data_IF_340848433333
#
_entry.id   IF_340848433333
#
_cell.length_a   1.000
_cell.length_b   1.000
_cell.length_c   1.000
_cell.angle_alpha   90.00
_cell.angle_beta   90.00
_cell.angle_gamma   90.00
#
_symmetry.space_group_name_H-M   'P 1'
#
loop_
_entity.id
_entity.type
_entity.pdbx_description
1 polymer ?
#
# COMPACT_ATOMS: atom_id res chain seq x y z
N UNK A 1 51.97 -56.95 -4.41
CA UNK A 1 51.04 -55.73 -5.03
C UNK A 1 50.11 -55.71 -3.43
N UNK A 2 49.78 -55.01 -3.40
CA UNK A 2 48.84 -54.92 -2.51
C UNK A 2 47.62 -53.12 -2.47
N UNK A 3 46.57 -54.00 -2.51
CA UNK A 3 45.86 -53.10 -2.90
C UNK A 3 45.37 -51.87 -2.32
N UNK A 4 45.60 -50.49 -2.83
CA UNK A 4 45.18 -49.38 -2.07
C UNK A 4 43.60 -49.16 -1.81
N UNK A 5 43.94 -48.73 -0.29
CA UNK A 5 42.47 -48.21 0.94
C UNK A 5 42.15 -47.06 0.27
N UNK A 6 40.58 -47.78 0.34
CA UNK A 6 39.79 -46.37 0.05
C UNK A 6 39.60 -45.51 1.67
N UNK A 7 39.67 -44.41 1.52
CA UNK A 7 39.86 -43.82 2.70
C UNK A 7 38.57 -43.27 2.86
N UNK A 8 37.53 -43.54 3.88
CA UNK A 8 36.11 -42.78 3.47
C UNK A 8 36.13 -41.13 4.26
N UNK A 9 35.81 -40.17 3.15
CA UNK A 9 35.74 -38.92 3.55
C UNK A 9 34.99 -38.61 5.32
N UNK A 10 35.24 -37.73 5.67
CA UNK A 10 35.09 -37.78 7.12
C UNK A 10 33.93 -37.43 7.52
N UNK A 11 33.10 -37.46 8.76
CA UNK A 11 31.54 -37.16 8.30
C UNK A 11 31.67 -35.73 8.57
N UNK A 12 32.87 -35.01 8.77
CA UNK A 12 32.18 -33.48 8.97
C UNK A 12 32.46 -32.57 7.62
N UNK A 13 32.88 -33.35 6.82
CA UNK A 13 33.24 -33.07 5.06
C UNK A 13 31.60 -33.18 4.66
N UNK A 14 31.10 -33.95 4.69
CA UNK A 14 29.77 -34.32 4.54
C UNK A 14 28.81 -33.84 5.18
N UNK A 15 28.49 -33.07 6.34
CA UNK A 15 27.83 -32.18 7.17
C UNK A 15 28.37 -31.12 6.49
N UNK A 16 29.40 -30.62 6.19
CA UNK A 16 29.87 -29.30 5.45
C UNK A 16 28.88 -29.12 4.36
N UNK A 17 29.33 -29.94 3.58
CA UNK A 17 28.59 -29.61 1.86
C UNK A 17 27.10 -29.69 2.12
N UNK A 18 26.38 -30.53 2.92
CA UNK A 18 25.02 -30.69 2.90
C UNK A 18 24.80 -29.52 3.73
N UNK A 19 24.72 -28.62 4.90
CA UNK A 19 24.89 -27.66 4.91
C UNK A 19 25.08 -26.35 4.32
N UNK A 20 25.80 -26.38 2.92
CA UNK A 20 26.09 -25.25 2.01
C UNK A 20 25.18 -25.43 1.07
N UNK A 21 24.11 -27.05 0.89
CA UNK A 21 23.17 -27.60 -0.32
C UNK A 21 22.39 -26.61 0.43
N UNK A 22 21.86 -26.67 1.67
CA UNK A 22 20.76 -26.18 2.60
C UNK A 22 20.90 -25.31 2.04
N UNK A 23 21.72 -24.27 2.45
CA UNK A 23 21.91 -22.65 2.59
C UNK A 23 21.98 -22.14 1.09
N UNK A 24 22.39 -22.69 -0.03
CA UNK A 24 22.27 -22.31 -0.91
C UNK A 24 20.67 -22.58 -1.57
N UNK A 25 19.82 -23.68 -1.01
CA UNK A 25 18.50 -24.08 -1.81
C UNK A 25 17.70 -22.99 -0.90
N UNK A 26 17.85 -22.63 0.01
CA UNK A 26 16.98 -21.67 1.39
C UNK A 26 17.41 -20.48 0.66
N UNK A 27 18.31 -20.08 0.00
CA UNK A 27 18.25 -18.75 -0.29
C UNK A 27 17.64 -18.70 -1.90
N UNK A 28 17.17 -19.53 -2.11
CA UNK A 28 16.46 -19.65 -3.83
C UNK A 28 14.76 -19.26 -3.54
N UNK A 29 14.13 -19.58 -2.03
CA UNK A 29 13.16 -19.64 -2.21
C UNK A 29 12.52 -18.21 -1.19
N UNK A 30 13.17 -17.49 -1.09
CA UNK A 30 12.72 -16.25 -1.35
C UNK A 30 12.61 -14.89 -1.87
N UNK A 31 12.50 -15.25 -2.72
CA UNK A 31 12.12 -14.40 -3.96
C UNK A 31 10.54 -14.50 -3.78
N UNK A 32 9.96 -14.29 -2.94
CA UNK A 32 8.16 -13.62 -3.12
C UNK A 32 8.22 -12.28 -3.59
N UNK A 33 7.98 -12.19 -4.92
CA UNK A 33 7.72 -11.16 -5.91
C UNK A 33 6.48 -10.22 -5.95
N UNK A 34 6.84 -9.78 -4.18
CA UNK A 34 5.02 -9.04 -4.02
C UNK A 34 5.14 -8.00 -5.17
N UNK A 35 3.85 -7.91 -6.00
CA UNK A 35 3.59 -7.44 -7.16
C UNK A 35 2.79 -5.99 -6.97
N UNK A 36 2.65 -4.85 -7.03
CA UNK A 36 1.56 -4.13 -6.86
C UNK A 36 2.11 -2.90 -8.01
N UNK A 37 0.88 -2.54 -8.81
CA UNK A 37 0.72 -1.14 -9.55
C UNK A 37 -0.14 0.01 -9.26
N UNK A 38 0.44 1.32 -9.69
CA UNK A 38 -0.40 2.71 -9.13
C UNK A 38 0.10 3.49 -9.96
N UNK A 39 -0.81 4.53 -10.99
CA UNK A 39 -0.93 5.13 -11.47
C UNK A 39 -1.65 6.11 -11.52
N UNK A 40 -1.50 7.85 -11.79
CA UNK A 40 -2.46 8.72 -11.95
C UNK A 40 -2.83 9.37 -13.24
N UNK A 41 -3.99 9.19 -13.61
CA UNK A 41 -4.67 9.90 -15.19
C UNK A 41 -4.90 10.80 -14.73
N UNK A 42 -4.20 12.31 -15.45
CA UNK A 42 -4.71 13.16 -15.73
C UNK A 42 -5.15 13.70 -16.99
N UNK A 43 -6.32 14.24 -16.76
CA UNK A 43 -7.39 14.84 -17.85
C UNK A 43 -7.81 16.21 -18.15
N UNK A 44 -8.70 16.20 -19.00
CA UNK A 44 -9.66 17.54 -18.90
C UNK A 44 -10.33 17.42 -17.76
N UNK A 45 -10.14 17.81 -17.09
CA UNK A 45 -11.14 17.57 -15.52
C UNK A 45 -10.89 16.78 -14.68
N UNK A 46 -10.38 15.39 -15.16
CA UNK A 46 -10.67 14.14 -14.37
C UNK A 46 -8.86 14.54 -13.35
N UNK A 47 -9.34 13.76 -12.43
CA UNK A 47 -7.93 13.36 -11.52
C UNK A 47 -8.14 12.09 -11.14
N UNK A 48 -7.74 10.89 -11.59
CA UNK A 48 -7.99 9.73 -10.81
C UNK A 48 -6.60 8.66 -10.33
N UNK A 49 -6.93 7.95 -9.28
CA UNK A 49 -5.70 7.68 -9.10
C UNK A 49 -6.09 5.76 -9.07
N UNK A 50 -5.62 4.94 -9.63
CA UNK A 50 -5.58 4.11 -10.00
C UNK A 50 -4.75 3.22 -9.02
N UNK A 51 -4.91 1.84 -8.35
CA UNK A 51 -4.25 1.14 -7.80
C UNK A 51 -4.75 -0.81 -7.81
N UNK A 52 -3.66 -1.60 -8.56
CA UNK A 52 -3.63 -2.59 -7.79
C UNK A 52 -3.37 -3.22 -6.58
N UNK A 53 -3.55 -3.91 -5.77
CA UNK A 53 -3.04 -4.55 -4.64
C UNK A 53 -2.54 -5.94 -5.10
N UNK A 54 -1.83 -6.42 -5.18
CA UNK A 54 -1.33 -8.03 -5.46
C UNK A 54 -0.60 -8.56 -4.42
N UNK A 55 -1.12 -9.74 -3.45
CA UNK A 55 -0.83 -9.99 -2.03
C UNK A 55 -1.30 -11.44 -2.73
N UNK A 56 -0.99 -12.60 -0.59
CA UNK A 56 -1.37 -13.70 -0.65
C UNK A 56 -2.33 -13.80 0.05
N UNK A 57 -3.26 -12.70 0.74
CA UNK A 57 -4.30 -12.59 0.68
C UNK A 57 -5.26 -11.27 0.39
N UNK A 58 -7.10 -11.39 0.66
CA UNK A 58 -7.76 -10.64 0.01
C UNK A 58 -8.67 -10.07 1.18
N UNK A 59 -8.37 -10.23 2.00
CA UNK A 59 -9.01 -10.48 3.58
C UNK A 59 -9.16 -8.27 3.48
N UNK A 60 -9.86 -7.72 4.04
CA UNK A 60 -9.43 -6.15 4.10
C UNK A 60 -11.01 -5.71 4.80
N UNK A 61 -10.94 -4.37 5.24
CA UNK A 61 -12.13 -3.51 6.09
C UNK A 61 -11.69 -2.06 5.24
N UNK A 62 -12.49 -1.31 4.56
CA UNK A 62 -12.90 -0.31 4.42
C UNK A 62 -12.95 0.63 5.43
N UNK A 63 -12.52 1.27 5.95
CA UNK A 63 -12.91 2.52 7.33
C UNK A 63 -13.34 3.91 7.16
N UNK A 64 -14.17 4.44 7.80
CA UNK A 64 -14.09 5.90 7.75
C UNK A 64 -13.33 6.45 8.94
N UNK A 65 -12.11 6.80 8.91
CA UNK A 65 -11.63 7.70 10.01
C UNK A 65 -12.06 9.40 10.23
N UNK A 66 -11.78 9.53 11.33
CA UNK A 66 -12.72 10.47 11.91
C UNK A 66 -11.01 11.84 12.01
N UNK A 67 -11.72 13.29 11.96
CA UNK A 67 -10.65 14.10 12.35
C UNK A 67 -10.92 14.57 13.69
N UNK A 68 -9.97 15.51 14.30
CA UNK A 68 -9.95 15.90 15.94
C UNK A 68 -9.50 14.46 16.81
N UNK A 69 -9.06 13.68 16.40
CA UNK A 69 -8.82 12.18 17.25
C UNK A 69 -7.29 12.57 17.30
N UNK A 70 -6.88 12.62 19.11
CA UNK A 70 -5.61 12.28 19.52
C UNK A 70 -5.28 11.01 18.84
N UNK A 71 -3.92 10.43 18.08
CA UNK A 71 -3.68 9.30 18.06
C UNK A 71 -2.01 9.45 18.50
N UNK A 72 -1.43 8.01 18.52
CA UNK A 72 0.06 7.82 18.90
C UNK A 72 0.47 6.57 18.01
N UNK A 73 1.74 6.71 17.89
CA UNK A 73 2.51 5.68 16.80
C UNK A 73 2.53 4.41 17.96
N UNK A 74 2.20 3.00 17.51
CA UNK A 74 2.34 1.85 18.32
C UNK A 74 3.72 1.10 17.85
N UNK A 75 4.91 2.05 17.84
CA UNK A 75 6.45 1.55 17.94
C UNK A 75 6.98 0.91 18.72
N UNK A 76 6.81 -0.20 19.21
CA UNK A 76 7.21 -0.92 20.55
C UNK A 76 8.26 -1.19 20.81
N UNK A 77 9.30 -0.29 20.10
CA UNK A 77 11.25 -0.43 21.02
C UNK A 77 11.20 1.33 20.71
N UNK A 78 10.50 2.20 20.84
CA UNK A 78 11.04 3.25 20.87
C UNK A 78 10.26 4.63 21.47
N UNK A 79 10.41 5.49 22.77
CA UNK A 79 9.80 6.07 23.90
C UNK A 79 9.97 7.32 22.74
N UNK A 80 9.92 7.73 21.30
CA UNK A 80 9.82 8.56 20.60
C UNK A 80 9.17 8.64 19.36
N UNK A 81 7.87 7.29 20.03
CA UNK A 81 6.80 7.25 19.04
C UNK A 81 6.21 8.84 18.80
N UNK A 82 5.60 9.39 17.47
CA UNK A 82 4.65 9.95 16.87
C UNK A 82 3.72 10.05 17.68
N UNK A 83 3.21 11.09 17.78
CA UNK A 83 2.14 12.14 18.74
C UNK A 83 1.21 13.14 17.69
N UNK A 84 -0.38 12.98 17.13
CA UNK A 84 -0.44 14.10 16.27
C UNK A 84 -1.94 13.71 16.31
N UNK A 85 -2.72 14.75 16.23
CA UNK A 85 -3.91 15.30 15.83
C UNK A 85 -4.40 14.96 14.52
N UNK A 86 -5.19 14.53 14.44
CA UNK A 86 -5.92 14.28 12.93
C UNK A 86 -6.83 15.78 12.78
N UNK A 87 -6.12 16.05 11.23
CA UNK A 87 -6.93 17.62 10.72
C UNK A 87 -7.88 17.08 9.76
N UNK A 88 -7.92 16.06 9.41
CA UNK A 88 -8.88 15.50 8.14
C UNK A 88 -9.42 14.20 8.86
N UNK A 89 -10.55 13.89 8.14
CA UNK A 89 -10.78 12.21 8.28
C UNK A 89 -10.75 11.79 6.99
N UNK A 90 -11.00 10.00 6.82
CA UNK A 90 -10.21 9.80 5.35
C UNK A 90 -11.03 8.67 5.21
N UNK A 91 -11.37 7.97 4.36
CA UNK A 91 -11.57 6.63 4.21
C UNK A 91 -10.43 5.72 3.79
N UNK A 92 -10.28 4.75 4.34
CA UNK A 92 -8.46 3.97 3.93
C UNK A 92 -9.23 2.00 3.62
N UNK A 93 -8.30 1.67 3.35
CA UNK A 93 -8.32 0.31 2.89
C UNK A 93 -7.00 -1.12 4.06
N UNK A 94 -7.78 -1.18 4.73
CA UNK A 94 -7.20 -1.73 5.97
C UNK A 94 -7.32 -3.27 6.00
N UNK A 95 -5.82 -4.31 5.45
CA UNK A 95 -6.00 -5.33 5.85
C UNK A 95 -5.05 -5.68 6.84
N UNK A 96 -4.04 -4.75 7.85
CA UNK A 96 -3.77 -5.71 9.01
C UNK A 96 -4.18 -4.47 10.24
N UNK A 97 -5.32 -4.76 10.23
CA UNK A 97 -6.64 -4.00 11.21
C UNK A 97 -6.37 -2.24 11.15
N UNK A 98 -7.82 -1.54 11.99
CA UNK A 98 -7.65 0.05 11.91
C UNK A 98 -6.31 0.55 12.09
N UNK A 99 -6.07 1.70 11.60
CA UNK A 99 -5.01 2.56 11.66
C UNK A 99 -3.40 1.89 11.05
N UNK A 100 -3.90 0.81 10.48
CA UNK A 100 -2.95 0.64 9.61
C UNK A 100 -3.32 0.30 7.77
N UNK A 101 -3.61 0.96 7.33
CA UNK A 101 -3.91 1.25 6.03
C UNK A 101 -2.83 0.69 5.18
N UNK A 102 -3.49 0.01 3.80
CA UNK A 102 -2.45 -0.10 3.14
C UNK A 102 -2.37 0.70 1.99
N UNK A 103 -3.72 1.96 2.00
CA UNK A 103 -3.81 3.05 1.38
C UNK A 103 -5.26 4.02 1.54
N UNK A 104 -5.54 4.96 1.03
CA UNK A 104 -6.74 5.34 0.89
C UNK A 104 -6.88 6.89 0.44
N UNK A 105 -8.10 7.81 0.62
CA UNK A 105 -8.61 9.13 0.33
C UNK A 105 -8.85 9.74 1.76
N UNK A 106 -8.68 10.78 2.08
CA UNK A 106 -8.75 11.89 2.60
C UNK A 106 -9.70 12.40 2.07
N UNK A 107 -10.50 13.51 2.93
CA UNK A 107 -12.02 14.22 2.82
C UNK A 107 -11.52 15.57 1.93
N UNK A 108 -9.96 16.40 2.03
CA UNK A 108 -9.31 17.20 1.19
C UNK A 108 -8.52 16.74 -0.40
N UNK A 109 -8.90 15.27 -0.52
CA UNK A 109 -8.98 14.20 -2.06
C UNK A 109 -7.01 14.38 -2.25
N UNK A 110 -6.06 13.87 -0.81
CA UNK A 110 -5.35 13.60 -1.07
C UNK A 110 -5.12 12.20 -0.92
N UNK A 111 -4.96 11.07 -1.67
CA UNK A 111 -4.45 10.04 -1.74
C UNK A 111 -2.92 9.82 -1.84
N UNK A 112 -2.68 8.22 -0.65
CA UNK A 112 -1.25 7.56 -0.09
C UNK A 112 -1.60 6.64 -0.22
N UNK A 113 -0.28 5.64 -1.13
CA UNK A 113 -0.64 4.29 -1.35
C UNK A 113 0.80 4.01 -1.81
N UNK A 114 0.91 2.45 -0.78
CA UNK A 114 2.14 2.26 -0.65
C UNK A 114 2.20 0.31 -1.72
N UNK A 115 3.79 0.71 -2.23
CA UNK A 115 3.92 -1.17 -2.87
C UNK A 115 5.25 -1.56 -2.74
N UNK A 116 5.70 -2.36 -2.09
CA UNK A 116 6.76 -3.41 -2.14
C UNK A 116 7.86 -2.99 -2.90
N UNK A 117 8.90 -2.54 -2.43
CA UNK A 117 9.85 -2.14 -3.28
C UNK A 117 11.04 -2.95 -2.11
N UNK A 118 12.01 -4.03 -2.51
CA UNK A 118 12.75 -4.60 -2.14
C UNK A 118 14.24 -3.82 -1.75
N UNK A 119 14.34 -2.82 -2.22
CA UNK A 119 15.73 -2.12 -2.33
C UNK A 119 15.58 -0.75 -1.29
N UNK A 120 14.39 -0.64 -0.84
CA UNK A 120 14.01 0.09 0.82
C UNK A 120 15.10 -0.19 1.90
N UNK A 121 16.12 0.59 2.16
CA UNK A 121 16.43 1.24 3.80
C UNK A 121 15.90 2.33 3.88
N UNK A 122 15.26 2.37 5.24
CA UNK A 122 14.88 2.97 6.05
C UNK A 122 16.42 4.44 6.84
N UNK A 123 15.63 5.53 7.08
CA UNK A 123 16.85 6.19 7.99
C UNK A 123 17.12 5.70 9.30
N UNK A 124 18.25 5.66 9.31
CA UNK A 124 18.81 5.28 10.98
C UNK A 124 17.90 5.48 11.85
N UNK A 125 18.29 5.20 13.50
CA UNK A 125 17.79 5.88 14.54
C UNK A 125 18.18 7.45 14.23
N UNK A 126 17.35 8.37 14.57
CA UNK A 126 17.27 9.38 14.95
C UNK A 126 16.73 10.44 15.88
N UNK A 127 16.39 11.74 16.02
CA UNK A 127 15.93 12.33 16.90
C UNK A 127 13.95 13.07 16.15
N UNK A 128 14.36 12.71 14.89
CA UNK A 128 12.45 12.77 14.65
C UNK A 128 12.07 11.71 15.15
N UNK A 129 10.88 11.99 15.29
CA UNK A 129 9.12 10.69 15.87
C UNK A 129 9.11 9.63 14.78
N UNK A 130 9.00 8.84 15.38
CA UNK A 130 8.82 7.41 14.77
C UNK A 130 7.66 7.05 14.29
N UNK A 131 7.17 6.56 13.14
CA UNK A 131 5.84 5.26 12.55
C UNK A 131 6.27 4.35 12.29
N UNK A 132 5.38 3.29 12.37
CA UNK A 132 4.92 2.18 10.97
C UNK A 132 4.93 2.46 9.53
N UNK A 133 5.24 1.74 8.68
CA UNK A 133 4.82 2.00 7.46
C UNK A 133 3.56 2.60 7.29
N UNK A 134 2.54 1.79 7.61
CA UNK A 134 1.25 1.94 7.89
C UNK A 134 0.57 3.26 8.34
N UNK A 135 1.10 3.36 9.67
CA UNK A 135 0.97 4.66 10.42
C UNK A 135 1.70 5.64 9.69
N UNK A 136 2.83 5.57 8.97
CA UNK A 136 3.42 6.99 8.11
C UNK A 136 1.97 7.57 7.08
N UNK A 137 1.06 6.45 6.72
CA UNK A 137 -0.02 6.64 5.78
C UNK A 137 -0.69 7.30 6.14
N UNK A 138 -1.17 7.06 7.89
CA UNK A 138 -2.31 7.42 8.33
C UNK A 138 -1.94 8.60 8.33
N UNK A 139 -0.54 9.27 9.21
CA UNK A 139 -0.48 10.14 9.30
C UNK A 139 -0.52 11.46 8.50
N UNK A 140 0.13 11.20 7.37
CA UNK A 140 -0.14 12.01 5.97
C UNK A 140 -1.45 12.29 5.60
N UNK A 141 -2.31 11.33 5.54
CA UNK A 141 -3.80 11.50 5.21
C UNK A 141 -4.66 12.40 6.24
N UNK A 142 -4.25 11.67 7.79
CA UNK A 142 -4.48 12.79 8.51
C UNK A 142 -4.16 14.07 9.07
N UNK A 143 -3.07 14.65 8.17
CA UNK A 143 -2.54 16.28 8.24
C UNK A 143 -2.31 16.91 6.87
N UNK A 144 -2.61 16.21 6.03
CA UNK A 144 -1.90 16.99 4.90
C UNK A 144 -3.22 16.97 3.72
N UNK A 145 -3.21 17.99 3.10
CA UNK A 145 -3.91 18.27 1.95
C UNK A 145 -3.70 18.11 0.64
N UNK A 146 -2.22 18.27 0.72
CA UNK A 146 -1.67 18.52 -0.69
C UNK A 146 -0.29 17.61 -0.61
N UNK A 147 -0.19 17.26 -1.82
CA UNK A 147 1.50 16.32 -2.09
C UNK A 147 1.96 17.40 -1.78
N UNK A 148 2.31 18.66 -1.65
CA UNK A 148 3.49 19.31 -1.09
C UNK A 148 3.46 19.50 0.50
N UNK A 149 2.29 19.23 1.23
CA UNK A 149 1.93 18.94 2.73
C UNK A 149 2.14 17.75 3.28
N UNK A 150 2.17 16.72 2.26
CA UNK A 150 2.20 15.36 2.61
C UNK A 150 4.05 15.35 2.30
N UNK A 151 4.86 15.88 1.50
CA UNK A 151 5.85 15.69 1.38
C UNK A 151 6.85 16.35 2.73
N UNK A 152 6.04 17.67 2.81
CA UNK A 152 6.60 18.68 4.44
C UNK A 152 6.76 17.40 5.65
N UNK A 153 5.47 17.00 5.85
CA UNK A 153 4.83 16.29 6.95
C UNK A 153 5.87 14.80 7.03
N UNK A 154 5.80 14.29 5.91
CA UNK A 154 7.25 12.85 5.76
C UNK A 154 8.39 13.67 6.27
N UNK A 155 9.06 14.44 5.40
CA UNK A 155 10.22 15.11 6.43
C UNK A 155 10.63 14.74 7.93
N UNK A 156 9.41 15.50 8.57
CA UNK A 156 9.58 15.19 9.82
C UNK A 156 9.67 14.21 10.54
N UNK A 157 9.16 12.73 9.89
CA UNK A 157 9.31 11.53 10.59
C UNK A 157 9.85 10.93 10.17
N UNK A 158 10.55 9.92 11.12
CA UNK A 158 11.07 8.34 10.66
C UNK A 158 10.35 7.15 10.65
N UNK A 159 10.52 6.38 9.66
CA UNK A 159 9.78 4.82 9.56
C UNK A 159 10.14 4.13 10.03
N UNK A 160 10.05 3.25 11.18
CA UNK A 160 10.83 2.47 11.99
C UNK A 160 10.07 0.44 11.55
N UNK A 161 10.30 0.31 10.60
CA UNK A 161 9.50 -1.15 10.63
C UNK A 161 10.66 -1.30 9.38
N UNK A 162 10.58 -3.11 9.46
CA UNK A 162 11.04 -4.09 8.85
C UNK A 162 10.06 -4.67 6.89
N UNK A 163 9.51 -3.40 6.96
CA UNK A 163 8.35 -3.88 5.89
C UNK A 163 8.83 -2.96 4.88
N UNK A 164 9.63 -3.43 3.60
CA UNK A 164 10.12 -2.23 2.59
C UNK A 164 8.94 -2.01 1.81
N UNK A 165 9.08 -0.80 1.85
CA UNK A 165 7.71 -0.25 0.93
C UNK A 165 8.28 1.16 0.32
N UNK A 166 7.55 1.63 -0.88
CA UNK A 166 7.28 2.94 -1.38
C UNK A 166 6.33 3.58 -1.70
N UNK A 167 6.15 4.97 -1.75
CA UNK A 167 4.94 5.28 -2.05
C UNK A 167 4.88 6.22 -3.21
N UNK A 168 3.15 6.22 -3.84
CA UNK A 168 2.72 7.07 -4.60
C UNK A 168 1.30 7.85 -3.88
N UNK A 169 2.16 9.33 -4.15
CA UNK A 169 0.92 10.35 -3.76
C UNK A 169 0.67 11.21 -4.75
N UNK A 170 -0.83 11.49 -4.47
CA UNK A 170 -1.64 12.55 -5.32
C UNK A 170 -2.69 13.23 -4.90
N UNK A 171 -2.56 14.49 -4.81
CA UNK A 171 -3.94 15.22 -4.29
C UNK A 171 -4.83 15.92 -5.82
N UNK A 172 -5.94 15.91 -4.89
CA UNK A 172 -7.10 16.89 -5.79
C UNK A 172 -6.75 17.62 -7.37
N UNK A 173 -5.68 18.51 -6.98
CA UNK A 173 -5.13 19.55 -7.91
C UNK A 173 -4.35 18.70 -9.26
N UNK A 174 -4.04 17.39 -8.61
CA UNK A 174 -3.12 16.55 -9.71
C UNK A 174 -1.51 16.76 -9.72
N UNK A 175 -1.06 17.38 -8.84
CA UNK A 175 0.35 16.98 -7.86
C UNK A 175 0.56 15.64 -7.50
N UNK A 176 1.53 14.65 -8.05
CA UNK A 176 1.99 13.59 -7.65
C UNK A 176 3.35 13.62 -7.23
N UNK A 177 3.34 12.64 -6.17
CA UNK A 177 4.75 12.97 -5.93
C UNK A 177 5.04 10.97 -5.44
N UNK A 178 6.21 10.30 -6.18
CA UNK A 178 6.68 9.39 -5.86
C UNK A 178 7.43 9.32 -4.41
N UNK A 179 7.79 8.56 -3.24
CA UNK A 179 8.36 8.86 -2.15
C UNK A 179 9.16 7.36 -1.69
N UNK A 180 10.36 7.31 -2.08
CA UNK A 180 11.33 6.13 -1.73
C UNK A 180 12.33 6.01 -0.93
N UNK A 181 12.69 5.43 0.23
CA UNK A 181 14.39 5.05 1.12
C UNK A 181 15.32 3.90 0.84
N UNK A 182 15.63 4.96 0.14
CA UNK A 182 16.77 4.38 -0.09
C UNK A 182 18.28 4.99 0.27
N UNK A 183 19.29 3.45 0.73
CA UNK A 183 20.30 3.86 1.48
C UNK A 183 20.14 4.84 2.47
N UNK A 184 18.97 4.79 3.22
CA UNK A 184 19.07 5.35 4.64
C UNK A 184 18.11 7.25 4.40
N UNK A 185 17.66 7.07 2.83
CA UNK A 185 17.36 8.82 2.63
C UNK A 185 15.67 8.59 1.82
N UNK A 186 15.43 9.13 2.44
CA UNK A 186 14.21 9.90 2.00
C UNK A 186 14.30 10.32 0.12
N UNK A 187 14.14 10.11 -1.04
CA UNK A 187 14.14 10.12 -1.91
C UNK A 187 12.41 10.51 -2.65
N UNK A 188 12.65 11.46 -3.32
CA UNK A 188 11.12 12.57 -3.30
C UNK A 188 11.19 12.71 -5.30
N UNK A 189 10.06 11.92 -5.95
CA UNK A 189 10.35 12.97 -7.39
C UNK A 189 8.78 13.26 -7.12
N UNK A 190 8.84 14.64 -8.25
CA UNK A 190 7.59 15.38 -8.03
C UNK A 190 8.03 16.02 -9.46
N UNK A 191 6.84 16.75 -9.60
CA UNK A 191 7.10 17.80 -10.51
C UNK A 191 7.93 17.32 -12.18
N UNK A 192 8.86 18.44 -12.43
CA UNK A 192 10.04 18.06 -13.43
C UNK A 192 10.64 16.56 -13.43
N UNK A 193 10.75 16.25 -11.87
CA UNK A 193 11.86 15.16 -12.02
C UNK A 193 10.79 14.12 -11.44
N UNK A 194 9.06 13.56 -11.54
CA UNK A 194 8.58 12.82 -11.87
C UNK A 194 7.79 12.86 -13.53
N UNK A 195 8.80 12.36 -14.53
CA UNK A 195 8.75 12.13 -15.89
C UNK A 195 7.17 11.07 -15.75
N UNK A 196 6.59 10.07 -15.25
CA UNK A 196 5.46 9.90 -15.23
C UNK A 196 4.66 9.67 -14.00
N UNK A 197 3.53 9.61 -13.73
CA UNK A 197 2.50 9.52 -12.33
C UNK A 197 2.85 8.19 -12.31
N UNK A 198 3.82 7.33 -12.63
CA UNK A 198 2.96 5.59 -12.10
C UNK A 198 4.27 5.08 -11.63
N UNK A 199 4.25 3.89 -10.66
CA UNK A 199 4.88 3.16 -9.42
C UNK A 199 4.71 1.73 -9.68
N UNK A 200 5.45 1.04 -9.35
CA UNK A 200 5.27 -0.40 -9.05
C UNK A 200 6.20 -1.10 -8.18
N UNK A 201 7.11 -2.22 -8.42
CA UNK A 201 7.68 -2.43 -7.46
C UNK A 201 9.24 -2.54 -7.89
N UNK A 202 9.89 -1.79 -8.49
CA UNK A 202 11.32 -1.00 -8.70
C UNK A 202 11.44 0.10 -8.41
N UNK A 203 12.26 0.52 -8.19
CA UNK A 203 12.87 1.96 -7.81
C UNK A 203 12.38 2.98 -9.18
N UNK A 204 11.77 3.57 -8.98
CA UNK A 204 11.29 5.03 -9.63
C UNK A 204 12.12 5.22 -11.11
N UNK A 205 13.76 5.14 -10.51
CA UNK A 205 14.68 5.93 -11.60
C UNK A 205 15.03 4.51 -12.86
N UNK A 206 14.59 3.30 -11.92
CA UNK A 206 15.14 2.03 -13.10
C UNK A 206 14.04 1.82 -13.93
N UNK A 207 12.78 2.07 -13.25
CA UNK A 207 11.85 1.74 -13.98
C UNK A 207 11.37 2.68 -14.98
N UNK A 208 11.34 4.05 -15.03
CA UNK A 208 11.91 4.78 -15.71
C UNK A 208 12.89 4.79 -17.34
N UNK A 209 13.96 4.51 -16.65
CA UNK A 209 14.83 3.99 -17.23
C UNK A 209 14.56 2.82 -18.58
N UNK A 210 14.22 1.66 -17.72
CA UNK A 210 13.83 0.53 -18.35
C UNK A 210 12.90 0.82 -19.25
N UNK A 211 11.66 1.95 -19.02
CA UNK A 211 10.22 1.92 -19.67
C UNK A 211 10.95 2.60 -21.45
N UNK A 212 11.59 3.56 -21.20
CA UNK A 212 12.53 4.73 -22.31
C UNK A 212 13.13 4.01 -23.38
N UNK A 213 14.04 2.44 -22.72
CA UNK A 213 14.31 1.45 -23.60
C UNK A 213 13.90 0.72 -24.24
N UNK A 214 12.32 0.55 -23.71
CA UNK A 214 12.28 -1.18 -24.04
C UNK A 214 10.76 -0.52 -24.81
N UNK A 215 10.35 -1.61 -25.69
CA UNK A 215 9.04 -1.33 -26.87
C UNK A 215 7.83 -1.95 -25.76
N UNK A 216 7.43 -0.99 -25.71
CA UNK A 216 5.67 -1.79 -25.33
C UNK A 216 5.20 -2.78 -25.58
N UNK A 217 5.49 -3.41 -26.69
CA UNK A 217 5.24 -4.74 -27.33
C UNK A 217 5.88 -5.87 -27.03
N UNK A 218 7.27 -5.85 -26.18
CA UNK A 218 7.70 -6.78 -25.79
C UNK A 218 7.43 -6.57 -24.29
N UNK A 219 7.00 -5.69 -23.77
CA UNK A 219 6.60 -5.56 -21.78
C UNK A 219 5.81 -6.15 -21.84
N UNK A 220 5.17 -7.80 -22.09
CA UNK A 220 4.00 -8.42 -21.91
C UNK A 220 4.13 -9.34 -20.87
N UNK A 221 5.41 -9.53 -20.01
CA UNK A 221 5.16 -10.32 -18.68
C UNK A 221 4.63 -9.37 -17.39
N UNK A 222 4.30 -10.14 -16.28
CA UNK A 222 3.87 -9.73 -15.32
C UNK A 222 4.65 -9.35 -13.98
N UNK A 223 6.01 -8.97 -14.81
CA UNK A 223 7.67 -8.63 -13.95
C UNK A 223 6.81 -6.89 -13.75
N UNK A 224 7.25 -6.25 -12.73
CA UNK A 224 7.30 -4.84 -12.31
C UNK A 224 7.71 -4.28 -13.30
N UNK A 225 8.84 -3.84 -13.93
CA UNK A 225 9.14 -3.42 -15.43
C UNK A 225 8.66 -3.32 -15.87
N UNK A 226 7.83 -4.28 -17.03
CA UNK A 226 6.82 -4.88 -17.78
C UNK A 226 5.86 -4.27 -17.42
N UNK A 227 5.35 -4.31 -16.41
CA UNK A 227 3.65 -3.75 -15.94
C UNK A 227 4.14 -2.28 -15.98
N UNK A 228 5.09 -1.43 -15.44
CA UNK A 228 5.25 -0.27 -15.19
C UNK A 228 4.98 0.31 -16.87
N UNK A 229 5.65 -0.27 -17.84
CA UNK A 229 5.95 -0.04 -19.26
C UNK A 229 4.71 0.22 -19.54
N UNK A 230 3.62 -1.03 -19.51
CA UNK A 230 2.15 -0.67 -19.98
C UNK A 230 1.40 0.28 -19.81
N UNK A 231 1.80 0.65 -18.10
CA UNK A 231 0.71 1.13 -17.32
C UNK A 231 1.22 3.04 -17.70
N UNK A 232 2.67 3.08 -17.93
CA UNK A 232 3.09 4.33 -18.72
C UNK A 232 2.69 4.73 -19.76
N UNK A 233 2.26 3.74 -20.68
CA UNK A 233 1.38 3.99 -21.89
C UNK A 233 0.26 4.33 -21.63
N UNK A 234 -0.33 3.77 -21.39
CA UNK A 234 -1.56 3.79 -21.04
C UNK A 234 -2.04 5.18 -20.59
N UNK A 235 -1.44 5.79 -19.11
CA UNK A 235 -1.59 7.23 -18.64
C UNK A 235 -1.34 8.16 -19.91
N UNK A 236 -0.64 8.42 -20.59
CA UNK A 236 -0.14 8.96 -21.74
C UNK A 236 -1.04 9.11 -22.88
N UNK A 237 -1.74 8.00 -22.93
CA UNK A 237 -2.78 7.86 -23.68
C UNK A 237 -4.13 8.46 -23.60
N UNK A 238 -4.24 8.29 -21.74
CA UNK A 238 -5.37 9.04 -21.53
C UNK A 238 -5.36 10.70 -21.76
N UNK A 239 -4.09 11.03 -21.66
CA UNK A 239 -3.90 12.51 -21.35
C UNK A 239 -4.78 12.88 -22.60
N UNK A 240 -4.95 11.99 -23.75
CA UNK A 240 -5.40 12.64 -25.14
C UNK A 240 -6.92 11.82 -25.62
N UNK A 241 -7.43 11.39 -24.69
CA UNK A 241 -8.91 11.41 -25.26
C UNK A 241 -9.91 11.91 -24.50
N UNK A 242 -10.98 12.57 -25.07
CA UNK A 242 -12.12 13.38 -24.35
C UNK A 242 -12.66 12.09 -23.87
N UNK A 243 -12.95 11.33 -22.91
CA UNK A 243 -13.67 11.04 -22.16
C UNK A 243 -14.83 11.65 -21.16
N UNK A 244 -15.73 10.90 -21.27
CA UNK A 244 -16.91 11.26 -20.20
C UNK A 244 -16.24 10.82 -18.97
N UNK A 245 -17.02 10.75 -17.44
CA UNK A 245 -16.84 10.95 -16.00
C UNK A 245 -16.47 9.34 -15.83
N UNK A 246 -18.02 8.37 -16.47
CA UNK A 246 -18.24 7.23 -16.56
C UNK A 246 -17.19 6.73 -17.70
N UNK A 247 -16.93 6.81 -18.20
CA UNK A 247 -15.63 6.50 -19.31
C UNK A 247 -14.03 6.76 -18.74
N UNK A 248 -13.83 7.76 -18.09
CA UNK A 248 -12.85 7.61 -17.35
C UNK A 248 -12.18 6.96 -16.29
N UNK A 249 -13.85 7.03 -15.42
CA UNK A 249 -13.26 5.39 -14.37
C UNK A 249 -13.50 4.22 -14.91
N UNK A 250 -14.04 3.37 -16.54
CA UNK A 250 -14.21 2.82 -16.62
C UNK A 250 -12.64 2.20 -17.46
N UNK A 251 -12.12 3.46 -17.92
CA UNK A 251 -10.60 3.53 -18.54
C UNK A 251 -9.13 2.86 -17.15
N UNK A 252 -9.58 3.84 -16.07
CA UNK A 252 -9.06 3.11 -15.07
C UNK A 252 -8.55 1.66 -14.17
N UNK A 253 -9.90 1.10 -14.92
CA UNK A 253 -10.12 -0.20 -14.38
C UNK A 253 -9.29 -0.79 -15.36
N UNK A 254 -9.68 -0.97 -16.83
CA UNK A 254 -8.95 -1.09 -17.96
C UNK A 254 -7.24 -1.61 -17.51
N UNK A 255 -6.69 -0.20 -17.39
CA UNK A 255 -5.37 -0.32 -16.98
C UNK A 255 -4.66 -1.06 -15.87
N UNK A 256 -5.96 -1.12 -15.20
CA UNK A 256 -5.96 -2.03 -13.97
C UNK A 256 -6.03 -3.53 -13.96
N UNK A 257 -6.29 -3.90 -15.17
CA UNK A 257 -6.78 -5.12 -15.81
C UNK A 257 -5.57 -5.69 -16.83
N UNK A 258 -5.39 -5.26 -17.19
CA UNK A 258 -4.01 -4.89 -18.20
C UNK A 258 -2.88 -5.16 -17.36
N UNK A 259 -2.43 -4.85 -16.15
CA UNK A 259 -1.18 -4.77 -15.09
C UNK A 259 -1.77 -5.85 -13.73
N UNK A 260 -2.63 -6.23 -14.32
CA UNK A 260 -3.13 -7.45 -13.05
C UNK A 260 -2.27 -8.54 -13.01
N UNK A 261 -1.54 -8.66 -12.06
CA UNK A 261 -1.08 -10.42 -11.36
C UNK A 261 -2.61 -11.35 -11.65
N UNK A 262 -2.51 -12.24 -12.66
CA UNK A 262 -3.31 -13.21 -12.77
C UNK A 262 -2.78 -14.75 -13.09
N UNK A 263 -1.67 -15.07 -12.81
CA UNK A 263 -0.97 -16.23 -13.14
C UNK A 263 0.36 -16.25 -12.81
N UNK A 264 0.71 -15.90 -11.23
CA UNK A 264 1.26 -16.16 -9.85
C UNK A 264 0.99 -17.25 -8.95
N UNK A 265 2.05 -18.26 -8.59
CA UNK A 265 1.35 -19.14 -7.80
C UNK A 265 1.19 -18.63 -6.25
N UNK A 266 2.03 -17.43 -5.97
CA UNK A 266 1.89 -17.14 -4.98
C UNK A 266 1.54 -15.72 -4.62
N UNK A 267 1.04 -14.80 -5.70
CA UNK A 267 0.61 -14.22 -5.54
C UNK A 267 -0.42 -13.07 -6.51
N UNK A 268 -1.98 -12.78 -6.48
CA UNK A 268 -2.85 -12.45 -7.13
C UNK A 268 -2.99 -10.53 -6.81
N UNK A 269 -3.73 -10.17 -7.78
CA UNK A 269 -4.16 -9.39 -7.94
C UNK A 269 -5.87 -9.45 -6.83
N UNK A 270 -5.59 -8.92 -5.48
CA UNK A 270 -6.49 -8.89 -4.45
C UNK A 270 -7.54 -8.17 -4.59
N UNK A 271 -7.35 -6.72 -4.90
CA UNK A 271 -8.16 -5.43 -5.17
C UNK A 271 -8.08 -4.77 -6.48
N UNK A 272 -8.20 -3.87 -7.19
CA UNK A 272 -8.52 -3.00 -7.52
C UNK A 272 -8.90 -1.77 -7.04
N UNK A 273 -8.43 -0.49 -6.56
CA UNK A 273 -9.00 0.59 -6.25
C UNK A 273 -8.45 1.75 -7.57
N UNK A 274 -9.60 2.76 -7.81
CA UNK A 274 -10.14 4.01 -8.55
C UNK A 274 -10.12 5.13 -7.84
N UNK A 275 -9.60 6.08 -7.43
CA UNK A 275 -9.72 7.06 -6.53
C UNK A 275 -10.42 8.02 -7.51
N UNK A 276 -11.33 8.51 -7.66
CA UNK A 276 -11.76 9.88 -8.33
C UNK A 276 -11.75 11.39 -7.34
N UNK A 277 -11.09 11.79 -7.32
CA UNK A 277 -10.43 12.67 -6.85
C UNK A 277 -11.21 13.95 -6.43
N UNK A 278 -11.12 14.53 -7.66
CA UNK A 278 -12.37 15.61 -8.32
C UNK A 278 -13.88 15.24 -7.91
N UNK A 279 -14.05 14.09 -7.89
CA UNK A 279 -15.98 14.14 -7.36
C UNK A 279 -15.69 13.58 -6.24
N UNK A 280 -14.84 13.35 -5.28
CA UNK A 280 -14.25 12.50 -3.85
C UNK A 280 -15.14 11.23 -4.41
N UNK A 281 -14.94 10.64 -4.89
CA UNK A 281 -15.55 9.13 -5.06
C UNK A 281 -14.34 8.14 -4.89
N UNK A 282 -14.74 6.98 -4.21
CA UNK A 282 -13.60 6.32 -4.36
C UNK A 282 -14.83 4.58 -5.16
N UNK A 283 -13.72 4.19 -6.13
CA UNK A 283 -14.33 3.22 -6.64
C UNK A 283 -13.15 1.96 -6.64
N UNK A 284 -14.03 0.60 -6.33
CA UNK A 284 -13.06 -0.80 -5.75
C UNK A 284 -14.15 -1.81 -6.62
N UNK A 285 -12.85 -2.91 -6.73
CA UNK A 285 -13.73 -4.52 -6.62
C UNK A 285 -12.09 -5.93 -6.28
N UNK A 286 -12.93 -6.72 -5.89
CA UNK A 286 -11.65 -7.67 -5.51
C UNK A 286 -11.99 -8.90 -6.19
N UNK A 287 -10.81 -9.73 -5.84
CA UNK A 287 -10.86 -10.95 -6.66
C UNK A 287 -12.04 -12.21 -6.21
N UNK A 288 -12.32 -11.58 -4.79
CA UNK A 288 -13.63 -12.54 -4.60
C UNK A 288 -14.93 -11.98 -5.06
N UNK A 289 -14.98 -10.40 -4.79
CA UNK A 289 -16.43 -10.43 -5.09
C UNK A 289 -15.83 -9.15 -6.48
N UNK A 290 -15.93 -9.37 -7.93
CA UNK A 290 -15.52 -8.79 -9.37
C UNK A 290 -16.26 -7.12 -8.98
N UNK A 291 -17.38 -7.21 -9.03
CA UNK A 291 -18.23 -6.28 -9.32
C UNK A 291 -17.75 -5.18 -8.50
N UNK A 292 -18.00 -3.78 -9.34
CA UNK A 292 -17.41 -2.53 -8.89
C UNK A 292 -18.56 -2.27 -8.00
N UNK A 293 -17.99 -1.57 -6.78
CA UNK A 293 -18.53 -0.57 -5.92
C UNK A 293 -18.18 0.59 -5.41
N UNK A 294 -18.56 0.98 -5.68
CA UNK A 294 -18.15 2.93 -5.12
C UNK A 294 -18.90 3.24 -3.74
N UNK A 295 -18.04 4.49 -3.29
CA UNK A 295 -18.24 5.19 -2.01
C UNK A 295 -17.85 6.49 -2.24
N UNK A 296 -19.08 7.32 -2.03
CA UNK A 296 -19.12 8.57 -1.93
C UNK A 296 -18.51 8.98 -0.36
N UNK A 297 -17.66 9.49 -0.32
CA UNK A 297 -16.84 10.41 1.01
C UNK A 297 -16.86 11.25 1.53
N UNK A 298 -17.81 12.15 0.80
CA UNK A 298 -18.74 13.27 1.15
C UNK A 298 -19.62 13.41 2.04
N UNK A 299 -20.40 11.79 2.20
CA UNK A 299 -21.29 11.29 2.68
C UNK A 299 -21.20 11.31 4.08
N UNK A 300 -19.79 10.98 4.57
CA UNK A 300 -19.70 10.22 6.15
C UNK A 300 -19.68 11.86 6.60
N UNK A 301 -19.99 11.87 7.98
CA UNK A 301 -19.62 12.54 9.35
C UNK A 301 -18.41 11.98 9.49
N UNK A 302 -16.95 12.99 9.32
CA UNK A 302 -15.85 12.74 9.86
C UNK A 302 -15.99 13.13 11.24
N UNK A 303 -16.47 13.65 12.08
CA UNK A 303 -16.54 14.69 13.18
C UNK A 303 -16.08 13.35 14.52
N UNK A 304 -15.18 13.83 15.20
CA UNK A 304 -14.35 12.78 16.22
C UNK A 304 -16.01 12.32 17.05
N UNK A 305 -16.82 12.93 17.54
CA UNK A 305 -18.20 12.36 17.82
C UNK A 305 -18.76 11.54 17.57
N UNK A 306 -18.99 10.94 16.54
CA UNK A 306 -19.60 9.82 15.64
C UNK A 306 -18.51 8.82 15.36
N UNK A 307 -19.96 7.52 15.38
CA UNK A 307 -18.59 6.09 15.40
C UNK A 307 -18.16 5.87 14.25
N UNK A 308 -16.85 5.39 14.29
CA UNK A 308 -16.22 4.81 13.31
C UNK A 308 -17.19 3.80 12.05
N UNK A 309 -17.19 3.83 10.59
CA UNK A 309 -17.93 3.53 10.24
C UNK A 309 -17.00 2.39 9.10
N UNK A 310 -17.43 0.95 9.06
CA UNK A 310 -16.88 0.14 8.34
C UNK A 310 -17.22 -0.56 7.56
N UNK A 311 -16.90 -1.16 6.02
CA UNK A 311 -17.18 -2.51 4.80
C UNK A 311 -16.65 -3.25 4.75
N UNK A 312 -16.89 -4.42 4.75
CA UNK A 312 -16.15 -5.28 4.32
C UNK A 312 -16.10 -5.17 2.64
N UNK A 313 -14.48 -5.10 2.24
CA UNK A 313 -14.01 -5.00 0.93
C UNK A 313 -15.01 -6.41 0.39
N UNK A 314 -15.01 -7.80 0.45
CA UNK A 314 -14.91 -8.73 0.31
C UNK A 314 -17.00 -9.22 -0.04
N UNK A 315 -17.79 -7.81 1.05
CA UNK A 315 -19.03 -7.98 0.16
C UNK A 315 -20.03 -8.16 -0.70
N UNK A 316 -21.11 -8.97 -1.28
CA UNK A 316 -21.41 -9.36 -2.54
C UNK A 316 -22.52 -7.98 -2.92
N UNK A 317 -21.77 -7.31 -2.75
CA UNK A 317 -22.57 -5.92 -2.85
C UNK A 317 -21.97 -5.05 -4.38
N UNK A 318 -22.85 -4.54 -5.17
CA UNK A 318 -22.89 -3.51 -6.67
C UNK A 318 -23.04 -2.13 -6.12
N UNK A 319 -22.02 -1.27 -7.33
CA UNK A 319 -22.65 0.15 -7.33
C UNK A 319 -22.87 0.82 -6.02
N UNK A 320 -23.22 1.84 -5.70
CA UNK A 320 -22.97 2.37 -4.38
C UNK A 320 -23.19 1.77 -3.11
N UNK A 321 -22.72 1.69 -2.32
CA UNK A 321 -22.31 1.00 -1.00
C UNK A 321 -22.47 1.91 0.10
N UNK A 322 -22.53 3.04 0.09
CA UNK A 322 -22.38 4.32 0.97
C UNK A 322 -23.33 3.88 2.02
N UNK A 323 -24.29 3.96 1.74
CA UNK A 323 -25.14 3.79 3.15
C UNK A 323 -25.78 2.00 3.41
N UNK A 324 -24.32 0.99 3.01
CA UNK A 324 -24.20 0.08 3.64
C UNK A 324 -22.76 -0.30 4.46
N UNK A 325 -22.64 1.06 4.72
CA UNK A 325 -21.22 1.11 5.92
C UNK A 325 -21.91 0.85 7.20
N UNK A 326 -21.58 -0.12 8.50
CA UNK A 326 -22.16 -0.36 9.44
C UNK A 326 -20.72 0.19 10.55
N UNK A 327 -21.17 0.81 11.66
CA UNK A 327 -20.70 0.97 13.09
C UNK A 327 -19.56 -0.11 12.89
N UNK A 328 -18.10 0.39 13.14
CA UNK A 328 -16.91 -0.37 13.95
C UNK A 328 -17.23 -1.10 14.94
N UNK A 329 -16.60 -2.66 14.80
CA UNK A 329 -16.93 -3.23 16.23
C UNK A 329 -15.48 -3.65 16.56
N UNK A 330 -14.57 -3.59 17.36
CA UNK A 330 -13.32 -4.34 18.02
C UNK A 330 -13.41 -5.90 17.44
N UNK A 331 -14.44 -6.66 17.52
CA UNK A 331 -14.58 -8.16 16.76
C UNK A 331 -14.40 -8.42 15.42
N UNK A 332 -14.66 -7.31 14.53
CA UNK A 332 -14.21 -7.30 13.20
C UNK A 332 -13.16 -7.13 12.67
N UNK A 333 -12.74 -6.03 13.08
CA UNK A 333 -11.11 -5.61 13.63
C UNK A 333 -9.92 -6.85 14.25
N UNK A 334 -10.27 -7.23 14.90
CA UNK A 334 -9.45 -8.66 15.26
C UNK A 334 -10.15 -9.36 14.79
N UNK A 335 -10.84 -10.03 14.40
CA UNK A 335 -11.31 -11.25 12.95
C UNK A 335 -10.48 -10.72 11.86
N UNK A 336 -10.09 -10.36 11.07
CA UNK A 336 -9.57 -9.10 10.21
C UNK A 336 -7.95 -9.54 10.84
N UNK A 337 -7.36 -8.74 11.37
CA UNK A 337 -5.88 -9.06 11.71
C UNK A 337 -6.43 -10.69 12.20
N UNK A 338 -6.64 -11.63 13.17
CA UNK A 338 -6.34 -13.32 13.12
C UNK A 338 -6.01 -13.80 11.61
N UNK A 339 -7.58 -13.56 10.55
CA UNK A 339 -6.70 -13.75 9.38
C UNK A 339 -5.70 -13.54 8.91
N UNK A 340 -5.28 -12.00 8.54
CA UNK A 340 -4.58 -11.26 7.65
C UNK A 340 -3.11 -11.77 8.11
N UNK A 341 -2.93 -12.16 9.90
CA UNK A 341 -1.32 -12.33 10.23
C UNK A 341 -1.42 -14.21 9.77
N UNK A 342 -2.40 -14.78 9.98
CA UNK A 342 -1.96 -16.59 9.63
C UNK A 342 -1.98 -16.16 7.87
N UNK A 343 -2.63 -15.70 7.41
CA UNK A 343 -2.66 -15.82 5.75
C UNK A 343 -0.79 -14.91 5.61
N UNK A 344 -0.50 -13.97 6.26
CA UNK A 344 0.73 -13.62 5.80
C UNK A 344 2.29 -14.39 6.08
N UNK A 345 3.20 -14.69 5.78
CA UNK A 345 4.16 -15.73 5.97
C UNK A 345 5.29 -15.46 7.16
N UNK A 346 4.99 -13.93 6.86
CA UNK A 346 6.64 -13.17 8.07
C UNK A 346 5.76 -12.67 9.46
N UNK A 347 4.26 -13.15 9.66
CA UNK A 347 3.48 -12.33 10.94
C UNK A 347 2.50 -13.72 11.05
N UNK A 348 2.97 -15.11 10.54
CA UNK A 348 2.07 -15.84 11.28
C UNK A 348 2.27 -16.08 12.59
N UNK A 349 3.73 -16.00 12.73
CA UNK A 349 4.18 -16.82 14.13
C UNK A 349 4.25 -15.68 15.25
N UNK A 350 3.41 -14.25 14.89
CA UNK A 350 3.22 -12.90 15.98
C UNK A 350 2.29 -13.60 16.98
N UNK A 351 2.48 -13.49 18.52
CA UNK A 351 2.04 -13.72 19.76
C UNK A 351 0.88 -13.28 19.65
N UNK A 352 -0.10 -14.15 20.44
CA UNK A 352 -1.55 -13.70 20.43
C UNK A 352 -1.33 -12.36 21.20
N UNK A 353 -1.04 -12.19 22.37
CA UNK A 353 -1.15 -10.93 23.04
C UNK A 353 -0.65 -9.68 21.61
N UNK A 354 0.66 -9.69 20.93
CA UNK A 354 1.18 -8.24 20.45
C UNK A 354 -0.44 -8.72 19.30
N UNK A 355 -1.19 -9.58 18.89
CA UNK A 355 -2.24 -9.34 17.60
C UNK A 355 -3.31 -8.70 18.50
N UNK A 356 -3.56 -9.08 19.54
CA UNK A 356 -4.84 -8.22 20.77
C UNK A 356 -4.27 -6.76 20.80
N UNK A 357 -2.89 -6.39 20.72
CA UNK A 357 -2.62 -4.96 20.68
C UNK A 357 -2.90 -4.57 19.69
N UNK A 358 -2.95 -4.84 18.80
CA UNK A 358 -2.73 -4.54 17.31
C UNK A 358 -3.98 -4.31 17.30
N UNK A 359 -5.25 -4.69 17.80
CA UNK A 359 -6.68 -4.94 17.24
C UNK A 359 -6.92 -3.78 18.20
N UNK A 360 -6.26 -3.60 19.52
CA UNK A 360 -7.30 -2.79 20.65
C UNK A 360 -6.77 -1.71 20.50
N UNK A 361 -5.43 -1.36 20.38
CA UNK A 361 -4.83 0.21 20.88
C UNK A 361 -5.59 1.40 20.03
N UNK A 362 -6.53 1.37 19.04
CA UNK A 362 -7.16 2.31 18.26
C UNK A 362 -8.53 2.65 19.54
N UNK A 363 -8.54 1.83 20.07
CA UNK A 363 -9.83 2.29 21.17
C UNK A 363 -9.12 3.14 22.13
N UNK A 364 -7.91 3.13 22.17
CA UNK A 364 -7.61 4.47 23.31
C UNK A 364 -7.25 5.34 22.95
N UNK A 365 -7.27 6.17 21.32
CA UNK A 365 -7.69 7.21 21.03
C UNK A 365 -9.31 8.16 21.14
N UNK A 366 -8.77 9.21 21.56
CA UNK A 366 -9.55 10.31 22.20
C UNK A 366 -10.17 11.42 21.16
N UNK A 367 -11.43 11.51 21.19
CA UNK A 367 -11.61 12.93 20.65
C UNK A 367 -10.72 14.32 21.53
N UNK A 368 -10.07 15.00 20.81
CA UNK A 368 -9.43 16.09 20.89
C UNK A 368 -10.45 16.99 21.10
N UNK A 369 -11.12 17.60 22.96
CA UNK A 369 -11.76 18.58 23.03
C UNK A 369 -11.00 20.20 22.35
N UNK A 370 -11.44 20.44 21.35
CA UNK A 370 -11.07 21.23 20.25
C UNK A 370 -12.06 22.69 21.38
N UNK A 371 -11.39 23.37 22.19
CA UNK A 371 -12.06 24.09 23.14
C UNK A 371 -11.65 25.49 22.00
#
# INVERSE_FOLDING_TARGET
MQPAGFIPASEESIMKELTCLTFTLLSLLLNQAFACTTFCLHGKGEVLFGRNYDWTIGDALVLVNKRGVAKTATIIDSDNGAKWLSKYGSVTFNQYGRENPTGGMNEAGLVVEQMWLSDTAYPKVDARSAVGTQEWIQYLLDNSATTAEAIKNAEGLRIESDVKVHYLINDKAGNTASIEFLKGMMIVHTGASLATPTLTNDTYDNSLNYAKHTDVAKANSNESLDRFTRAVKKTKEFEKRPLTDEQAVAYAFEVLSDVAQTNRSDTWTQWSIVYDQKRSRIYFRTLQSPQIKSVDIKAFDYSCGTPVKMFDMNAKESGDVTAKFIDYTLKANRDLIERSFNGTSFLKDTPPMARFYVASYPASFKCSSIK
#
